data_IF_553948056085
#
_entry.id   IF_553948056085
#
_cell.length_a   1.000
_cell.length_b   1.000
_cell.length_c   1.000
_cell.angle_alpha   90.00
_cell.angle_beta   90.00
_cell.angle_gamma   90.00
#
_symmetry.space_group_name_H-M   'P 1'
#
loop_
_entity.id
_entity.type
_entity.pdbx_description
1 polymer ?
#
# COMPACT_ATOMS: atom_id res chain seq x y z
N UNK A 1 -5.71 -4.32 -23.88
CA UNK A 1 -6.46 -4.75 -22.74
C UNK A 1 -5.34 -4.34 -21.75
N UNK A 2 -5.09 -4.20 -20.87
CA UNK A 2 -3.77 -3.97 -19.98
C UNK A 2 -3.33 -5.91 -19.80
N UNK A 3 -2.45 -6.24 -20.06
CA UNK A 3 -1.74 -7.29 -20.00
C UNK A 3 -1.30 -7.48 -18.18
N UNK A 4 -1.18 -6.47 -17.52
CA UNK A 4 -0.76 -6.60 -16.24
C UNK A 4 -1.96 -6.03 -15.16
N UNK A 5 -2.09 -5.92 -14.09
CA UNK A 5 -2.61 -5.49 -12.91
C UNK A 5 -2.54 -5.98 -11.57
N UNK A 6 -1.20 -5.01 -11.14
CA UNK A 6 -0.97 -5.33 -10.29
C UNK A 6 -1.85 -4.55 -8.62
N UNK A 7 -1.28 -5.66 -7.64
CA UNK A 7 -2.63 -5.23 -6.60
C UNK A 7 -1.24 -6.08 -5.56
N UNK A 8 -2.77 -5.96 -4.68
CA UNK A 8 -2.01 -6.22 -2.91
C UNK A 8 -3.29 -7.37 -2.11
N UNK A 9 -2.92 -8.79 -1.21
CA UNK A 9 -3.67 -9.28 -0.27
C UNK A 9 -3.20 -8.49 0.73
N UNK A 10 -4.21 -8.08 1.90
CA UNK A 10 -3.62 -7.86 3.36
C UNK A 10 -4.12 -8.94 4.11
N UNK A 11 -3.46 -9.77 4.86
CA UNK A 11 -4.20 -10.96 5.88
C UNK A 11 -4.17 -9.79 7.21
N UNK A 12 -4.87 -9.21 7.32
CA UNK A 12 -5.31 -8.78 8.65
C UNK A 12 -4.75 -9.73 10.05
N UNK A 13 -5.51 -11.09 9.86
CA UNK A 13 -5.13 -12.22 10.99
C UNK A 13 -3.55 -12.41 11.46
N UNK A 14 -2.85 -12.20 10.28
CA UNK A 14 -1.32 -12.13 10.78
C UNK A 14 -0.41 -11.46 10.56
N UNK A 15 -1.59 -9.79 11.29
CA UNK A 15 -0.70 -8.79 11.38
C UNK A 15 -0.16 -8.49 12.96
N UNK A 16 1.06 -8.25 13.31
CA UNK A 16 1.02 -8.50 14.60
C UNK A 16 1.39 -6.64 15.12
N UNK A 17 1.17 -5.33 13.94
CA UNK A 17 1.72 -4.21 14.19
C UNK A 17 2.74 -3.83 14.35
N UNK A 18 4.01 -4.87 14.04
CA UNK A 18 5.33 -4.68 14.15
C UNK A 18 5.74 -3.51 13.01
N UNK A 19 5.00 -2.41 12.55
CA UNK A 19 5.65 -1.48 11.75
C UNK A 19 6.93 -1.96 10.45
N UNK A 20 7.32 -3.08 10.70
CA UNK A 20 8.75 -3.10 9.87
C UNK A 20 8.86 -2.60 8.23
N UNK A 21 7.00 -3.06 7.61
CA UNK A 21 6.76 -2.50 6.33
C UNK A 21 6.63 -0.52 6.25
N UNK A 22 6.44 -0.12 7.71
CA UNK A 22 6.72 1.01 7.50
C UNK A 22 7.68 1.74 7.28
N UNK A 23 9.00 1.04 8.09
CA UNK A 23 10.27 1.70 8.16
C UNK A 23 10.87 1.49 6.66
N UNK A 24 10.64 0.10 6.27
CA UNK A 24 10.91 -0.44 5.00
C UNK A 24 11.09 0.36 3.78
N UNK A 25 9.58 0.99 3.93
CA UNK A 25 9.03 2.03 2.94
C UNK A 25 9.48 3.10 2.95
N UNK A 26 9.78 3.70 3.92
CA UNK A 26 10.09 5.03 4.36
C UNK A 26 12.15 5.00 3.95
N UNK A 27 12.46 3.98 4.02
CA UNK A 27 13.95 3.94 3.33
C UNK A 27 13.67 3.54 2.30
N UNK A 28 13.03 2.44 1.68
CA UNK A 28 12.97 2.39 -0.26
C UNK A 28 12.71 3.77 -1.18
N UNK A 29 11.72 4.46 -0.13
CA UNK A 29 11.09 5.49 -1.23
C UNK A 29 11.39 6.64 -0.55
N UNK A 30 13.15 7.12 -0.13
CA UNK A 30 13.36 8.17 0.54
C UNK A 30 12.11 8.98 1.41
N UNK A 31 10.98 8.86 1.84
CA UNK A 31 10.16 9.00 2.83
C UNK A 31 10.78 9.77 3.84
N UNK A 32 10.22 11.52 3.98
CA UNK A 32 11.17 12.03 5.00
C UNK A 32 10.92 11.31 6.51
N UNK A 33 11.75 11.39 7.51
CA UNK A 33 11.55 11.36 8.79
C UNK A 33 10.27 12.03 9.36
N UNK A 34 9.28 11.48 10.12
CA UNK A 34 8.38 12.63 10.92
C UNK A 34 8.77 12.86 12.21
N UNK A 35 8.60 14.03 12.83
CA UNK A 35 8.61 14.32 13.76
C UNK A 35 7.14 14.06 14.68
N UNK A 36 7.43 13.92 16.36
CA UNK A 36 5.92 13.81 16.77
C UNK A 36 5.12 14.51 16.45
N UNK A 37 5.78 15.94 16.58
CA UNK A 37 4.94 17.39 16.21
C UNK A 37 4.48 17.58 14.84
N UNK A 38 4.78 16.87 13.52
CA UNK A 38 4.21 16.59 12.58
C UNK A 38 3.05 15.45 12.32
N UNK A 39 3.59 14.85 13.35
CA UNK A 39 2.76 13.95 13.25
C UNK A 39 0.58 14.16 14.43
N UNK A 40 1.36 15.22 15.09
CA UNK A 40 0.16 15.76 15.97
C UNK A 40 -0.62 16.56 14.76
N UNK A 41 0.46 17.72 14.40
CA UNK A 41 -0.42 18.41 13.32
C UNK A 41 -0.93 17.73 11.80
N UNK A 42 -1.10 16.25 12.30
CA UNK A 42 -1.76 15.60 10.70
C UNK A 42 -0.94 15.66 9.49
N UNK A 43 0.47 16.49 9.46
CA UNK A 43 1.40 16.65 8.26
C UNK A 43 2.82 15.44 8.30
N UNK A 44 2.45 14.43 9.16
CA UNK A 44 3.30 13.46 8.64
C UNK A 44 3.31 12.73 7.49
N UNK A 45 4.13 12.52 6.78
CA UNK A 45 3.99 11.84 5.50
C UNK A 45 4.13 10.21 6.01
N UNK A 46 3.19 9.30 5.38
CA UNK A 46 3.33 8.18 5.62
C UNK A 46 2.60 7.08 4.53
N UNK A 47 3.62 7.16 3.53
CA UNK A 47 2.63 5.85 2.32
C UNK A 47 2.37 4.54 3.24
N UNK A 48 2.70 4.32 4.08
CA UNK A 48 2.12 2.92 4.74
C UNK A 48 2.12 3.41 6.28
N UNK A 49 0.96 3.13 6.43
CA UNK A 49 0.79 3.14 8.19
C UNK A 49 0.12 2.01 8.91
N UNK A 50 0.08 1.86 9.70
CA UNK A 50 -0.59 0.63 10.89
C UNK A 50 -1.47 1.30 11.62
N UNK A 51 -2.25 1.43 11.11
CA UNK A 51 -3.46 1.73 12.20
C UNK A 51 -4.14 0.52 13.33
N UNK A 52 -4.42 0.91 14.44
CA UNK A 52 -4.45 0.01 15.25
C UNK A 52 -5.77 0.32 16.51
N UNK A 53 -6.52 -0.40 15.98
CA UNK A 53 -8.13 -0.49 16.89
C UNK A 53 -7.96 -1.40 18.01
N UNK A 54 -9.04 -1.00 19.37
CA UNK A 54 -8.70 -1.46 20.26
C UNK A 54 -10.50 -2.34 20.57
N UNK A 55 -11.01 -3.25 21.07
CA UNK A 55 -11.80 -3.87 21.15
C UNK A 55 -11.92 -5.23 22.21
N UNK A 56 -13.35 -4.75 23.13
CA UNK A 56 -13.83 -5.25 24.41
C UNK A 56 -13.21 -4.13 25.27
N UNK A 57 -13.55 -4.63 26.67
CA UNK A 57 -13.16 -3.67 28.22
C UNK A 57 -11.89 -4.83 28.81
N UNK A 58 -11.06 -4.29 29.32
CA UNK A 58 -10.42 -4.71 30.51
C UNK A 58 -11.04 -5.64 31.45
N UNK A 59 -10.49 -6.63 31.67
CA UNK A 59 -9.25 -7.23 30.88
C UNK A 59 -9.69 -8.15 29.62
N UNK A 60 -10.37 -8.39 29.06
CA UNK A 60 -10.63 -9.08 27.63
C UNK A 60 -10.21 -7.68 26.48
N UNK A 61 -9.27 -7.50 26.51
CA UNK A 61 -9.13 -6.03 25.44
C UNK A 61 -8.02 -7.23 24.39
N UNK A 62 -8.76 -6.80 22.96
CA UNK A 62 -8.01 -7.15 21.86
C UNK A 62 -7.61 -5.80 21.16
N UNK A 63 -6.46 -6.22 20.60
CA UNK A 63 -5.90 -4.76 19.76
C UNK A 63 -6.22 -5.50 18.04
N UNK A 64 -6.37 -4.96 17.06
CA UNK A 64 -6.35 -4.94 15.43
C UNK A 64 -5.59 -4.38 15.17
N UNK A 65 -4.77 -4.44 13.88
CA UNK A 65 -3.45 -3.64 13.44
C UNK A 65 -3.87 -3.84 11.94
N UNK A 66 -4.54 -3.13 11.32
CA UNK A 66 -4.74 -2.60 9.86
C UNK A 66 -3.69 -1.90 9.02
N UNK A 67 -2.56 -2.56 8.56
CA UNK A 67 -1.71 -1.80 7.29
C UNK A 67 -3.33 -0.78 5.95
N UNK A 68 -2.71 0.52 6.48
CA UNK A 68 -3.06 1.13 5.12
C UNK A 68 -2.08 1.93 4.21
N UNK A 69 -2.37 1.60 2.94
CA UNK A 69 -1.73 2.22 1.58
C UNK A 69 -2.53 3.06 1.15
N UNK A 70 -1.93 3.14 -0.32
CA UNK A 70 -2.63 3.50 -1.16
C UNK A 70 -3.40 2.89 -1.93
N UNK A 71 -4.92 2.70 -2.30
CA UNK A 71 -5.71 1.15 -2.40
C UNK A 71 -5.61 1.21 -4.00
N UNK A 72 -4.42 1.81 -4.95
CA UNK A 72 -4.56 1.88 -6.07
C UNK A 72 -5.83 1.68 -6.89
N UNK A 73 -6.82 2.68 -6.65
CA UNK A 73 -8.35 2.54 -7.16
C UNK A 73 -8.66 2.27 -8.47
N UNK A 74 -9.15 1.24 -8.98
CA UNK A 74 -9.76 1.37 -10.46
C UNK A 74 -10.55 2.48 -11.17
N UNK A 75 -11.67 2.73 -10.50
CA UNK A 75 -11.80 4.54 -10.36
C UNK A 75 -11.95 5.53 -9.07
N UNK A 76 -10.54 5.94 -9.34
CA UNK A 76 -9.73 6.94 -8.85
C UNK A 76 -10.58 8.40 -8.21
N UNK A 77 -11.45 8.43 -7.82
CA UNK A 77 -11.80 9.98 -7.19
C UNK A 77 -10.60 11.02 -6.96
N UNK A 78 -9.62 10.66 -6.72
CA UNK A 78 -8.01 11.39 -7.10
C UNK A 78 -7.49 12.13 -8.31
N UNK A 79 -8.15 11.47 -9.16
CA UNK A 79 -7.66 11.68 -10.76
C UNK A 79 -8.22 12.77 -11.36
N UNK A 80 -9.54 12.91 -11.47
CA UNK A 80 -10.71 14.13 -11.76
C UNK A 80 -10.37 15.60 -11.48
N UNK A 81 -10.27 15.39 -9.94
CA UNK A 81 -9.40 16.43 -9.38
C UNK A 81 -8.15 17.37 -9.44
N UNK A 82 -7.35 16.66 -9.90
CA UNK A 82 -6.39 17.36 -11.04
C UNK A 82 -6.04 18.04 -12.20
N UNK A 83 -5.61 19.11 -11.35
CA UNK A 83 -5.84 20.36 -12.37
C UNK A 83 -5.02 20.50 -13.25
N UNK A 84 -3.68 19.39 -13.08
CA UNK A 84 -2.67 19.20 -14.19
C UNK A 84 -2.18 17.81 -14.68
N UNK A 85 -2.89 17.20 -14.19
CA UNK A 85 -3.44 15.45 -14.65
C UNK A 85 -1.85 14.93 -14.48
N UNK A 86 -1.40 15.27 -13.02
CA UNK A 86 -0.10 14.66 -12.09
C UNK A 86 -0.83 13.77 -11.63
N UNK A 87 -1.77 13.33 -11.61
CA UNK A 87 -2.07 11.83 -10.75
C UNK A 87 -3.23 10.80 -12.49
N UNK A 88 -2.78 9.99 -12.48
CA UNK A 88 -3.55 8.90 -13.47
C UNK A 88 -3.55 7.75 -13.23
N UNK A 89 -3.87 6.91 -14.17
CA UNK A 89 -3.79 5.32 -14.54
C UNK A 89 -3.51 5.24 -15.27
N UNK A 90 -1.67 4.25 -15.05
CA UNK A 90 -1.22 3.45 -15.96
C UNK A 90 -1.53 2.41 -16.70
N UNK A 91 -0.91 1.75 -17.82
CA UNK A 91 -1.55 0.63 -18.20
C UNK A 91 -1.54 -0.93 -17.50
N UNK A 92 -1.00 -0.48 -16.14
CA UNK A 92 -0.88 -2.06 -15.42
C UNK A 92 -1.54 -1.29 -14.05
N UNK A 93 -2.53 -0.67 -14.33
CA UNK A 93 -3.40 -0.41 -13.34
C UNK A 93 -3.22 0.04 -11.99
N UNK A 94 -2.13 0.74 -12.02
CA UNK A 94 -1.49 1.35 -10.99
C UNK A 94 -1.77 2.99 -10.76
N UNK A 95 -2.26 3.96 -10.49
CA UNK A 95 -2.68 5.09 -9.59
C UNK A 95 -1.32 5.73 -9.59
N UNK A 96 -0.90 6.52 -10.96
CA UNK A 96 0.59 7.28 -10.57
C UNK A 96 0.23 8.49 -10.13
N UNK A 97 1.53 8.87 -9.47
CA UNK A 97 1.70 10.23 -9.36
C UNK A 97 3.06 10.81 -9.82
N UNK A 98 2.81 11.68 -10.92
CA UNK A 98 3.76 12.81 -11.44
C UNK A 98 4.63 13.73 -10.54
N UNK A 99 5.77 13.82 -10.23
CA UNK A 99 6.14 14.89 -9.36
C UNK A 99 6.78 16.19 -9.88
N UNK A 100 6.67 16.03 -11.05
CA UNK A 100 7.23 17.14 -12.06
C UNK A 100 6.21 18.14 -12.25
N UNK A 101 4.56 17.38 -12.26
CA UNK A 101 3.64 17.47 -13.18
C UNK A 101 2.81 18.59 -11.61
N UNK A 102 3.30 18.18 -10.49
CA UNK A 102 2.21 18.52 -9.50
C UNK A 102 2.82 19.93 -8.87
N UNK A 103 1.21 20.81 -9.03
CA UNK A 103 1.58 22.17 -8.43
C UNK A 103 0.87 22.29 -6.77
N UNK A 104 1.22 21.35 -6.15
CA UNK A 104 0.23 21.05 -5.07
C UNK A 104 -0.94 22.09 -4.64
N UNK A 105 -2.23 21.55 -5.01
CA UNK A 105 -3.49 22.38 -4.81
C UNK A 105 -4.11 21.58 -4.13
N UNK A 106 -4.00 20.33 -3.92
CA UNK A 106 -4.29 19.11 -2.38
C UNK A 106 -5.47 18.51 -3.06
N UNK A 107 -5.97 18.47 -3.72
CA UNK A 107 -7.43 18.78 -4.12
C UNK A 107 -7.14 16.80 -4.01
N UNK A 108 -6.17 16.31 -4.63
CA UNK A 108 -6.24 14.91 -4.91
C UNK A 108 -6.27 14.29 -2.88
N UNK A 109 -5.69 15.09 -2.21
CA UNK A 109 -6.04 14.32 -0.92
C UNK A 109 -7.28 14.70 -0.43
N UNK A 110 -8.04 15.87 -0.84
CA UNK A 110 -9.22 15.98 -0.15
C UNK A 110 -10.45 14.88 -1.21
N UNK A 111 -10.08 14.69 -2.20
CA UNK A 111 -10.82 13.76 -3.31
C UNK A 111 -10.68 12.18 -2.41
N UNK A 112 -9.52 11.72 -1.55
CA UNK A 112 -9.20 11.16 -1.68
C UNK A 112 -9.52 10.05 -0.08
N UNK A 113 -10.45 8.66 -0.28
CA UNK A 113 -11.46 8.42 1.11
C UNK A 113 -10.52 7.72 2.26
N UNK A 114 -9.37 7.41 1.62
CA UNK A 114 -8.35 6.57 2.38
C UNK A 114 -7.38 7.15 2.96
N UNK A 115 -7.51 8.47 2.68
CA UNK A 115 -6.47 9.80 3.66
C UNK A 115 -5.04 8.81 3.43
N UNK A 116 -4.30 8.77 2.50
CA UNK A 116 -3.24 8.38 2.27
C UNK A 116 -2.36 8.78 1.00
N UNK A 117 -3.11 9.96 0.55
CA UNK A 117 -2.12 11.23 -0.48
C UNK A 117 -1.22 12.57 1.03
N UNK A 118 0.17 12.53 1.06
CA UNK A 118 0.64 13.53 1.66
C UNK A 118 0.65 14.22 1.09
N UNK A 119 0.97 16.02 1.71
CA UNK A 119 1.53 17.11 1.14
C UNK A 119 2.73 17.61 1.99
N UNK A 120 4.30 17.23 1.38
CA UNK A 120 5.13 18.27 1.90
C UNK A 120 5.18 19.81 1.78
N UNK A 121 4.73 20.03 3.12
CA UNK A 121 4.87 21.38 3.72
C UNK A 121 6.09 22.16 3.93
N UNK A 122 7.28 21.02 4.07
CA UNK A 122 8.61 21.46 4.02
C UNK A 122 9.73 20.72 3.18
N UNK A 123 10.96 21.48 3.27
CA UNK A 123 12.10 20.64 2.42
C UNK A 123 11.97 19.24 3.43
N UNK A 124 12.70 18.23 2.79
CA UNK A 124 12.59 16.70 3.87
C UNK A 124 13.98 16.95 3.47
N UNK A 125 14.53 17.02 5.52
CA UNK A 125 15.34 16.69 5.77
C UNK A 125 16.05 15.38 6.13
N UNK A 126 17.02 14.79 6.44
CA UNK A 126 17.75 13.84 6.94
C UNK A 126 18.78 14.12 7.83
N UNK A 127 19.32 13.40 8.87
CA UNK A 127 20.28 13.95 9.45
C UNK A 127 21.40 13.47 8.73
N UNK A 128 22.38 13.89 8.93
CA UNK A 128 23.90 13.96 7.67
C UNK A 128 24.12 12.21 7.79
N UNK A 129 23.99 11.47 8.60
CA UNK A 129 24.81 10.16 8.28
C UNK A 129 23.40 9.02 7.80
N UNK A 130 22.44 9.37 7.63
CA UNK A 130 21.20 9.11 6.72
C UNK A 130 21.37 9.38 5.49
N UNK A 131 21.64 10.59 4.69
CA UNK A 131 22.50 11.06 3.30
C UNK A 131 22.99 9.71 2.48
N UNK A 132 23.30 9.25 3.02
CA UNK A 132 24.17 7.96 2.48
C UNK A 132 23.38 7.13 2.17
N UNK A 133 22.43 6.66 2.78
CA UNK A 133 21.19 5.50 2.57
C UNK A 133 19.96 6.01 1.65
N UNK A 134 19.89 7.41 1.25
CA UNK A 134 18.82 7.56 0.64
C UNK A 134 19.11 6.77 -1.24
N UNK A 135 17.61 6.01 -1.30
CA UNK A 135 17.90 5.31 -2.93
C UNK A 135 18.06 6.12 -3.84
N UNK A 136 19.13 5.89 -4.88
CA UNK A 136 19.39 6.99 -6.18
C UNK A 136 18.05 6.52 -7.34
N UNK A 137 17.29 5.47 -6.86
CA UNK A 137 16.68 5.22 -8.11
C UNK A 137 15.19 5.83 -7.65
N UNK A 138 14.87 6.66 -6.85
CA UNK A 138 13.94 6.89 -6.24
C UNK A 138 14.16 8.65 -5.73
N UNK A 139 13.33 9.72 -6.64
CA UNK A 139 13.34 10.88 -6.56
C UNK A 139 12.83 11.35 -5.18
N UNK A 140 13.89 12.37 -4.78
CA UNK A 140 13.56 12.84 -2.92
C UNK A 140 12.29 14.12 -3.66
N UNK A 141 11.35 14.10 -3.10
CA UNK A 141 9.90 15.18 -3.05
C UNK A 141 10.22 16.32 -2.34
N UNK A 142 10.49 17.83 -3.40
CA UNK A 142 10.68 18.98 -2.68
C UNK A 142 9.41 19.49 -1.96
N UNK A 143 9.45 20.30 -1.11
CA UNK A 143 8.33 21.41 -0.36
C UNK A 143 6.84 21.53 -1.89
N UNK A 144 5.83 21.61 -1.30
CA UNK A 144 4.78 21.81 -2.38
C UNK A 144 3.83 20.95 -3.12
N UNK A 145 4.80 19.82 -3.56
CA UNK A 145 4.49 18.46 -3.47
C UNK A 145 3.55 17.20 -3.25
N UNK A 146 2.30 16.74 -3.69
CA UNK A 146 2.16 15.64 -3.47
C UNK A 146 2.69 14.23 -3.41
N UNK A 147 2.68 12.98 -2.10
CA UNK A 147 3.14 12.05 -2.59
C UNK A 147 2.20 10.94 -1.89
N UNK A 148 2.27 9.79 -2.44
CA UNK A 148 1.52 8.75 -1.81
C UNK A 148 2.41 7.53 -2.27
N UNK A 149 1.91 6.17 -1.97
CA UNK A 149 2.51 5.02 -2.23
C UNK A 149 2.53 4.54 -3.39
N UNK A 150 3.19 4.13 -4.03
CA UNK A 150 3.69 3.45 -5.70
C UNK A 150 3.90 1.87 -5.88
N UNK A 151 3.59 1.33 -5.15
CA UNK A 151 3.91 -0.35 -5.22
C UNK A 151 5.56 -0.54 -5.06
N UNK A 152 5.96 0.95 -5.16
CA UNK A 152 7.78 0.91 -5.48
C UNK A 152 7.90 0.69 -6.80
N UNK A 153 7.40 1.60 -7.50
CA UNK A 153 7.02 1.19 -9.29
C UNK A 153 8.43 1.00 -9.75
N UNK A 154 9.77 1.45 -8.86
CA UNK A 154 11.32 1.44 -9.45
C UNK A 154 11.24 0.52 -9.56
N UNK A 155 11.03 -0.30 -8.38
CA UNK A 155 11.39 -2.14 -8.33
C UNK A 155 10.66 -2.84 -9.38
N UNK A 156 9.08 -2.43 -9.86
CA UNK A 156 8.62 -2.96 -10.76
C UNK A 156 9.67 -2.39 -12.54
N UNK A 157 10.04 -1.95 -12.35
CA UNK A 157 10.71 -1.36 -13.83
C UNK A 157 11.93 -1.57 -13.84
N UNK A 158 12.55 -2.15 -12.53
CA UNK A 158 13.60 -2.67 -12.36
C UNK A 158 13.58 -4.33 -13.28
N UNK A 159 12.58 -4.47 -12.76
CA UNK A 159 12.24 -6.29 -13.49
C UNK A 159 12.23 -6.44 -14.58
N UNK A 160 11.49 -5.04 -14.71
CA UNK A 160 10.62 -5.40 -16.59
C UNK A 160 12.31 -4.93 -17.26
N UNK A 161 12.94 -4.09 -17.08
CA UNK A 161 14.37 -4.01 -17.72
C UNK A 161 15.06 -5.19 -17.63
N UNK A 162 15.23 -6.04 -16.54
CA UNK A 162 15.93 -7.23 -16.95
C UNK A 162 15.85 -8.44 -17.21
N UNK A 163 14.35 -8.15 -17.91
CA UNK A 163 13.12 -9.55 -18.35
C UNK A 163 13.52 -8.83 -20.18
N UNK A 164 13.35 -7.87 -20.59
CA UNK A 164 13.38 -7.21 -21.79
C UNK A 164 15.35 -7.48 -22.65
N UNK A 165 16.41 -8.12 -21.98
CA UNK A 165 17.13 -8.95 -21.63
C UNK A 165 17.29 -10.19 -22.13
N UNK A 166 15.65 -11.02 -21.49
CA UNK A 166 16.26 -12.67 -21.71
C UNK A 166 14.79 -13.12 -22.04
N UNK A 167 14.43 -13.84 -23.58
CA UNK A 167 13.37 -14.01 -23.46
C UNK A 167 11.72 -13.90 -22.86
N UNK A 168 11.16 -13.15 -23.72
CA UNK A 168 9.63 -12.78 -23.09
C UNK A 168 8.55 -13.89 -22.44
N UNK A 169 8.92 -13.31 -21.33
CA UNK A 169 8.04 -14.76 -20.38
C UNK A 169 7.40 -13.24 -19.09
N UNK A 170 5.97 -13.76 -18.38
CA UNK A 170 5.58 -13.06 -17.51
C UNK A 170 5.94 -13.51 -16.35
N UNK A 171 6.26 -12.39 -15.61
CA UNK A 171 6.71 -12.23 -14.57
C UNK A 171 6.21 -13.15 -13.58
N UNK A 172 6.61 -14.50 -13.01
CA UNK A 172 6.03 -15.12 -12.23
C UNK A 172 6.42 -14.72 -10.42
N UNK A 173 5.78 -15.29 -9.43
CA UNK A 173 5.87 -15.23 -7.71
C UNK A 173 6.94 -15.51 -7.67
N UNK A 174 7.77 -16.70 -8.13
CA UNK A 174 9.08 -17.06 -7.84
C UNK A 174 10.09 -16.10 -8.42
N UNK A 175 9.94 -15.43 -9.50
CA UNK A 175 10.61 -14.22 -10.41
C UNK A 175 10.63 -13.05 -9.10
N UNK A 176 9.24 -12.83 -8.90
CA UNK A 176 9.22 -11.48 -7.99
C UNK A 176 9.76 -11.50 -6.51
N UNK A 177 9.78 -12.82 -5.88
CA UNK A 177 11.01 -13.09 -4.98
C UNK A 177 12.41 -12.94 -5.02
N UNK A 178 12.86 -13.52 -5.95
CA UNK A 178 14.36 -13.91 -6.54
C UNK A 178 14.77 -13.06 -7.03
N UNK A 179 14.63 -11.86 -7.27
CA UNK A 179 14.58 -10.61 -8.34
C UNK A 179 14.37 -9.42 -7.42
N UNK A 180 14.17 -9.76 -6.39
CA UNK A 180 13.76 -8.02 -5.21
C UNK A 180 12.83 -7.28 -5.64
N UNK A 181 11.88 -7.91 -6.49
CA UNK A 181 10.93 -7.05 -7.04
C UNK A 181 9.23 -6.62 -6.28
N UNK A 182 9.35 -7.21 -5.34
CA UNK A 182 8.27 -7.38 -4.26
C UNK A 182 8.67 -5.88 -3.72
N UNK A 183 7.46 -4.85 -3.51
CA UNK A 183 7.21 -3.87 -2.91
C UNK A 183 8.06 -4.07 -1.70
N UNK A 184 8.97 -2.79 -0.81
CA UNK A 184 9.70 -3.01 0.27
C UNK A 184 8.57 -3.18 1.70
N UNK A 185 7.69 -3.06 1.38
CA UNK A 185 6.54 -3.35 2.56
C UNK A 185 6.16 -4.64 2.70
N UNK A 186 6.44 -5.22 1.40
CA UNK A 186 6.24 -6.94 1.20
C UNK A 186 7.46 -7.76 1.95
N UNK A 187 8.47 -7.07 0.66
CA UNK A 187 9.58 -8.22 1.44
C UNK A 187 9.92 -7.81 3.40
N UNK A 188 9.87 -7.20 3.35
CA UNK A 188 9.92 -6.60 5.21
C UNK A 188 9.28 -6.98 5.96
N UNK A 189 8.11 -7.68 5.46
CA UNK A 189 7.08 -8.44 6.42
C UNK A 189 7.09 -9.49 7.14
N UNK A 190 7.36 -9.83 8.05
CA UNK A 190 8.00 -11.34 8.66
C UNK A 190 6.63 -11.95 8.79
N UNK A 191 5.36 -11.60 9.22
CA UNK A 191 4.68 -12.79 9.20
C UNK A 191 3.62 -12.88 7.77
N UNK A 192 4.38 -12.68 6.72
CA UNK A 192 3.84 -12.64 5.39
C UNK A 192 2.32 -12.18 5.34
N UNK A 193 2.05 -10.68 6.03
CA UNK A 193 0.59 -10.41 6.46
C UNK A 193 0.45 -9.84 4.45
N UNK A 194 1.16 -9.02 3.92
CA UNK A 194 1.42 -8.48 2.83
C UNK A 194 1.48 -9.54 1.42
N UNK A 195 1.16 -9.71 0.66
CA UNK A 195 1.11 -10.28 -0.78
C UNK A 195 0.48 -9.76 -1.96
N UNK A 196 1.98 -9.13 -3.04
CA UNK A 196 1.73 -8.61 -3.73
C UNK A 196 2.09 -9.31 -4.88
N UNK A 197 1.18 -8.99 -6.38
CA UNK A 197 1.60 -9.82 -7.77
C UNK A 197 0.62 -9.17 -8.49
N UNK A 198 0.33 -9.83 -9.69
CA UNK A 198 -0.62 -9.70 -10.59
C UNK A 198 -2.07 -10.31 -10.60
N UNK A 199 -3.03 -9.24 -10.50
CA UNK A 199 -4.31 -9.99 -10.04
C UNK A 199 -5.23 -10.12 -11.54
N UNK A 200 -4.54 -10.48 -12.36
CA UNK A 200 -4.78 -10.97 -13.56
C UNK A 200 -4.36 -12.13 -13.88
N UNK A 201 -2.84 -12.52 -13.74
CA UNK A 201 -2.30 -13.86 -13.59
C UNK A 201 -3.04 -14.94 -12.89
N UNK A 202 -3.68 -15.52 -13.13
CA UNK A 202 -4.06 -16.81 -13.24
C UNK A 202 -3.64 -17.90 -11.71
N UNK A 203 -2.40 -18.04 -11.88
CA UNK A 203 -1.17 -18.53 -12.04
C UNK A 203 -0.15 -17.56 -10.11
N UNK A 204 -0.79 -16.43 -10.19
CA UNK A 204 -0.62 -15.72 -9.19
C UNK A 204 -0.81 -16.15 -7.63
N UNK A 205 -0.03 -16.06 -6.66
CA UNK A 205 -0.93 -15.97 -5.22
C UNK A 205 -1.78 -15.02 -4.79
N UNK A 206 -1.48 -13.90 -5.30
CA UNK A 206 -2.09 -12.58 -5.01
C UNK A 206 -3.59 -13.03 -5.92
N UNK A 207 -3.63 -13.50 -6.82
CA UNK A 207 -4.79 -13.56 -7.70
C UNK A 207 -5.95 -14.68 -6.80
N UNK A 208 -5.14 -16.07 -6.75
CA UNK A 208 -5.76 -16.87 -5.45
C UNK A 208 -6.13 -16.42 -4.23
N UNK A 209 -5.54 -15.74 -3.82
CA UNK A 209 -6.13 -15.14 -2.62
C UNK A 209 -7.43 -14.03 -2.59
N UNK A 210 -7.32 -13.50 -3.78
CA UNK A 210 -8.26 -12.65 -4.16
C UNK A 210 -9.34 -13.95 -4.48
N UNK A 211 -9.86 -14.39 -5.18
CA UNK A 211 -10.41 -15.21 -6.04
C UNK A 211 -11.24 -16.09 -5.01
N UNK A 212 -10.32 -16.46 -3.84
CA UNK A 212 -10.83 -17.61 -2.45
C UNK A 212 -11.44 -16.37 -1.57
N UNK A 213 -11.21 -15.12 -1.42
CA UNK A 213 -11.32 -14.32 -0.67
C UNK A 213 -12.68 -14.01 -0.61
N UNK A 214 -12.66 -13.04 -2.11
CA UNK A 214 -14.17 -12.65 -2.30
C UNK A 214 -15.45 -13.67 -2.75
N UNK A 215 -14.76 -14.60 -2.46
CA UNK A 215 -16.15 -15.74 -3.52
C UNK A 215 -17.11 -15.68 -1.59
N UNK A 216 -17.99 -16.40 -2.21
CA UNK A 216 -19.22 -16.82 -0.85
C UNK A 216 -18.80 -17.34 0.02
N UNK A 217 -18.90 -16.38 1.54
CA UNK A 217 -18.27 -16.27 2.61
C UNK A 217 -17.25 -17.01 2.80
N UNK A 218 -15.96 -15.99 1.98
CA UNK A 218 -14.86 -15.70 1.99
C UNK A 218 -14.02 -14.53 3.25
N UNK A 219 -13.10 -14.56 3.92
CA UNK A 219 -13.21 -13.68 4.69
C UNK A 219 -12.38 -12.07 3.90
N UNK A 220 -12.51 -11.92 2.58
CA UNK A 220 -12.30 -10.86 1.17
C UNK A 220 -13.19 -9.78 1.56
N UNK A 221 -12.34 -8.43 2.06
CA UNK A 221 -13.95 -7.65 1.86
C UNK A 221 -12.56 -6.22 1.05
N UNK A 222 -13.00 -5.18 0.38
CA UNK A 222 -12.46 -3.95 -0.33
C UNK A 222 -12.93 -2.85 0.76
N UNK A 223 -12.12 -1.75 1.21
CA UNK A 223 -12.20 -0.51 2.36
C UNK A 223 -13.39 0.29 1.68
N UNK A 224 -13.79 0.50 2.23
CA UNK A 224 -14.69 1.74 1.70
C UNK A 224 -16.02 0.97 0.68
N UNK A 225 -16.06 0.07 0.23
CA UNK A 225 -16.50 -0.89 -1.07
C UNK A 225 -17.48 0.05 -1.27
N UNK A 226 -18.71 0.86 -0.09
CA UNK A 226 -19.98 1.40 -0.88
C UNK A 226 -19.83 2.91 -1.45
N UNK A 227 -18.46 3.04 -1.68
CA UNK A 227 -17.61 4.27 -2.41
C UNK A 227 -17.83 4.30 -3.72
N UNK A 228 -17.56 2.75 -4.21
CA UNK A 228 -17.13 2.38 -5.70
C UNK A 228 -16.61 2.70 -6.22
N UNK A 229 -15.28 2.93 -5.06
CA UNK A 229 -13.66 3.27 -5.89
C UNK A 229 -12.88 2.39 -6.48
N UNK A 230 -13.38 0.90 -6.71
CA UNK A 230 -12.38 -0.13 -6.72
C UNK A 230 -11.46 -0.62 -6.42
N UNK A 231 -11.40 -0.48 -5.37
CA UNK A 231 -9.59 -0.96 -4.56
C UNK A 231 -8.99 -1.84 -5.21
N UNK A 232 -7.07 -2.23 -5.56
CA UNK A 232 -6.54 -2.73 -5.98
C UNK A 232 -6.27 -3.38 -4.45
N UNK A 233 -6.07 -3.09 -3.31
CA UNK A 233 -5.56 -3.84 -2.33
C UNK A 233 -6.93 -4.18 -1.57
N UNK A 234 -7.06 -5.47 -1.18
CA UNK A 234 -8.12 -6.37 -0.76
C UNK A 234 -7.49 -7.19 0.69
N UNK A 235 -8.43 -6.64 1.74
CA UNK A 235 -8.55 -7.03 2.77
C UNK A 235 -9.27 -8.51 3.37
N UNK A 236 -8.20 -9.37 3.93
CA UNK A 236 -8.75 -10.30 4.57
C UNK A 236 -8.86 -10.27 6.12
N UNK A 237 -10.16 -10.27 6.58
CA UNK A 237 -10.45 -10.11 7.93
C UNK A 237 -10.19 -11.04 8.77
N UNK A 238 -9.96 -10.67 10.34
CA UNK A 238 -9.26 -11.21 11.34
C UNK A 238 -9.84 -12.75 11.42
N UNK A 239 -9.63 -14.05 12.01
CA UNK A 239 -10.51 -14.78 12.33
C UNK A 239 -10.51 -15.11 14.14
N UNK A 240 -11.84 -14.58 13.96
CA UNK A 240 -12.08 -14.41 15.95
C UNK A 240 -12.21 -16.24 16.30
N UNK A 241 -11.66 -17.34 16.60
CA UNK A 241 -11.50 -18.15 16.97
C UNK A 241 -12.63 -18.58 18.58
N UNK A 242 -12.97 -17.31 18.99
CA UNK A 242 -13.31 -17.32 20.35
C UNK A 242 -15.27 -17.09 19.95
N UNK A 243 -15.39 -16.37 18.83
CA UNK A 243 -16.43 -16.22 18.56
C UNK A 243 -18.20 -17.54 18.30
N UNK A 244 -17.93 -18.67 18.29
CA UNK A 244 -18.41 -20.07 18.95
C UNK A 244 -18.59 -20.13 20.36
N UNK A 245 -17.62 -19.68 21.53
CA UNK A 245 -18.12 -19.63 22.89
C UNK A 245 -18.78 -18.53 23.29
N UNK A 246 -19.07 -17.98 22.73
CA UNK A 246 -20.03 -16.68 23.13
C UNK A 246 -21.46 -16.97 23.42
N UNK A 247 -21.75 -17.57 21.99
CA UNK A 247 -23.41 -18.02 21.71
C UNK A 247 -23.69 -19.38 22.73
N UNK A 248 -23.06 -20.30 23.09
CA UNK A 248 -23.33 -20.96 24.18
C UNK A 248 -23.24 -20.43 25.73
N UNK A 249 -22.95 -19.62 25.73
CA UNK A 249 -22.32 -19.00 27.12
C UNK A 249 -24.14 -18.66 27.92
N UNK A 250 -25.23 -17.90 26.56
CA UNK A 250 -26.22 -17.48 26.77
C UNK A 250 -27.39 -18.24 26.10
N UNK A 251 -27.39 -19.84 26.74
CA UNK A 251 -28.80 -20.88 25.65
C UNK A 251 -28.87 -21.63 27.25
#
# INVERSE_FOLDING_TARGET
MADEKWGMVVDIDKCTGCQACVVACQSENNVPINSEELFNQRRAVEWIRVERYWEGEFPNVKARFIPIMCQHCGDAPCEPVCPVYATYHNSEGLNVQVYNRCVGTRYCANGCPFTVRFFNYWEPVWPESFRNQLNPDVTVRSRGIMEKCSFCVQRIRRAERTIEGQDEGTINDGELWSRNLMPACVQACPTGTLVFGDLLDESSRVHHLKTLSLSDGGRGYKLLEPLGTEPNVIYLKKVDVHADDEVNAHA
#
